data_IF_205968970013
#
_entry.id   IF_205968970013
#
_cell.length_a   1.000
_cell.length_b   1.000
_cell.length_c   1.000
_cell.angle_alpha   90.00
_cell.angle_beta   90.00
_cell.angle_gamma   90.00
#
_symmetry.space_group_name_H-M   'P 1'
#
loop_
_entity.id
_entity.type
_entity.pdbx_description
1 polymer ?
#
# COMPACT_ATOMS: atom_id res chain seq x y z
N UNK A 1 9.44 -44.02 20.16
CA UNK A 1 9.06 -42.50 20.39
C UNK A 1 7.95 -42.20 21.38
N UNK A 2 7.99 -41.67 22.34
CA UNK A 2 6.91 -41.32 23.42
C UNK A 2 5.84 -40.59 22.56
N UNK A 3 4.57 -40.37 23.40
CA UNK A 3 3.52 -39.45 22.92
C UNK A 3 3.62 -38.53 23.43
N UNK A 4 4.94 -38.38 24.59
CA UNK A 4 5.25 -36.76 24.34
C UNK A 4 6.14 -36.08 23.49
N UNK A 5 7.12 -36.89 23.34
CA UNK A 5 7.80 -36.67 22.32
C UNK A 5 7.53 -35.94 20.64
N UNK A 6 6.03 -36.71 20.68
CA UNK A 6 5.20 -36.31 19.34
C UNK A 6 4.56 -34.85 19.82
N UNK A 7 3.81 -34.93 20.89
CA UNK A 7 3.56 -33.77 20.84
C UNK A 7 4.49 -32.27 21.02
N UNK A 8 5.74 -32.84 21.85
CA UNK A 8 6.86 -31.72 21.78
C UNK A 8 7.15 -31.07 20.43
N UNK A 9 7.34 -32.43 19.17
CA UNK A 9 7.42 -31.94 17.81
C UNK A 9 6.37 -31.21 17.51
N UNK A 10 4.90 -31.76 17.20
CA UNK A 10 4.20 -31.51 16.72
C UNK A 10 4.06 -29.41 17.35
N UNK A 11 4.11 -29.13 18.45
CA UNK A 11 4.15 -27.79 19.10
C UNK A 11 5.40 -27.07 18.72
N UNK A 12 6.66 -27.83 18.62
CA UNK A 12 7.78 -27.49 17.81
C UNK A 12 7.89 -27.41 16.51
N UNK A 13 6.78 -27.72 15.47
CA UNK A 13 6.44 -27.49 14.28
C UNK A 13 5.45 -26.66 14.16
N UNK A 14 4.38 -26.21 15.12
CA UNK A 14 3.27 -25.39 15.66
C UNK A 14 3.97 -23.73 15.18
N UNK A 15 5.32 -23.86 16.46
CA UNK A 15 6.06 -22.51 17.04
C UNK A 15 6.91 -22.07 15.63
N UNK A 16 7.19 -22.99 14.93
CA UNK A 16 8.29 -22.68 13.63
C UNK A 16 7.61 -22.10 12.81
N UNK A 17 5.98 -22.53 12.33
CA UNK A 17 5.36 -21.63 11.64
C UNK A 17 4.64 -20.62 11.50
N UNK A 18 4.64 -19.95 13.26
CA UNK A 18 4.04 -18.42 13.50
C UNK A 18 5.39 -17.99 12.85
N UNK A 19 6.84 -17.99 12.87
CA UNK A 19 7.68 -16.97 12.64
C UNK A 19 8.56 -17.06 11.35
N UNK A 20 6.97 -17.01 10.07
CA UNK A 20 7.89 -16.85 8.59
C UNK A 20 7.39 -14.95 8.60
N UNK A 21 8.17 -14.23 9.70
CA UNK A 21 8.14 -13.03 9.12
C UNK A 21 9.20 -13.10 7.64
N UNK A 22 8.60 -13.19 6.34
CA UNK A 22 8.87 -13.19 4.94
C UNK A 22 10.38 -11.79 5.52
N UNK A 23 11.09 -12.34 5.29
CA UNK A 23 12.20 -11.37 5.47
C UNK A 23 12.54 -10.97 4.29
N UNK A 24 12.29 -9.32 3.43
CA UNK A 24 13.07 -9.51 2.38
C UNK A 24 14.78 -9.33 2.87
N UNK A 25 15.66 -9.84 2.15
CA UNK A 25 17.14 -10.14 2.07
C UNK A 25 17.50 -8.84 2.74
N UNK A 26 18.65 -9.27 3.63
CA UNK A 26 19.58 -7.74 4.32
C UNK A 26 20.44 -6.92 3.25
N UNK A 27 20.27 -7.41 2.17
CA UNK A 27 20.89 -6.94 1.28
C UNK A 27 20.20 -5.95 0.31
N UNK A 28 19.04 -5.83 0.68
CA UNK A 28 18.00 -4.76 0.09
C UNK A 28 17.84 -3.67 1.05
N UNK A 29 17.96 -3.05 0.58
CA UNK A 29 17.54 -1.37 1.61
C UNK A 29 16.50 -1.34 1.90
N UNK A 30 15.85 -1.36 2.69
CA UNK A 30 14.33 -0.73 3.33
C UNK A 30 14.14 1.16 3.37
N UNK A 31 12.99 1.23 2.35
CA UNK A 31 13.27 2.72 2.67
C UNK A 31 11.45 3.46 3.43
N UNK A 32 11.74 4.73 3.92
CA UNK A 32 11.09 5.61 4.15
C UNK A 32 10.12 5.63 3.02
N UNK A 33 8.32 5.48 3.66
CA UNK A 33 7.32 5.74 2.48
C UNK A 33 7.75 7.30 1.69
N UNK A 34 7.59 7.36 0.51
CA UNK A 34 7.44 8.37 0.05
C UNK A 34 9.11 9.20 -0.57
N UNK A 35 10.45 8.00 0.08
CA UNK A 35 11.59 8.65 -0.32
C UNK A 35 11.90 7.62 -1.92
N UNK A 36 11.07 8.51 -2.64
CA UNK A 36 11.63 8.11 -4.07
C UNK A 36 12.84 7.93 -4.60
N UNK A 37 13.83 8.23 -4.26
CA UNK A 37 15.63 8.19 -4.31
C UNK A 37 15.68 6.74 -3.94
N UNK A 38 15.20 6.72 -2.49
CA UNK A 38 15.77 5.32 -1.77
C UNK A 38 14.80 4.21 -2.11
N UNK A 39 13.52 4.43 -2.87
CA UNK A 39 13.04 3.01 -3.64
C UNK A 39 13.40 2.84 -4.88
N UNK A 40 14.04 3.79 -5.52
CA UNK A 40 14.51 3.90 -7.37
C UNK A 40 15.95 2.85 -7.12
N UNK A 41 16.99 3.47 -5.86
CA UNK A 41 17.63 2.82 -5.65
C UNK A 41 17.80 1.12 -5.26
N UNK A 42 16.71 1.02 -4.23
CA UNK A 42 16.45 -0.86 -3.77
C UNK A 42 15.62 -1.54 -4.77
N UNK A 43 14.99 -1.18 -5.94
CA UNK A 43 14.69 -1.57 -6.76
C UNK A 43 16.14 -1.72 -7.61
N UNK A 44 16.29 -1.20 -8.19
CA UNK A 44 17.71 -1.25 -8.92
C UNK A 44 18.39 -2.19 -8.22
N UNK A 45 19.50 -2.16 -7.19
CA UNK A 45 19.74 -3.04 -6.54
C UNK A 45 18.89 -4.37 -6.33
N UNK A 46 17.80 -4.79 -6.53
CA UNK A 46 16.99 -5.66 -6.33
C UNK A 46 16.95 -6.45 -8.00
N UNK A 47 16.73 -6.20 -8.96
CA UNK A 47 16.76 -6.30 -10.33
C UNK A 47 18.23 -7.06 -10.78
N UNK A 48 18.97 -6.15 -10.13
CA UNK A 48 20.55 -6.79 -10.48
C UNK A 48 20.87 -7.62 -9.69
N UNK A 49 21.03 -7.95 -8.29
CA UNK A 49 21.42 -9.10 -7.47
C UNK A 49 20.12 -10.23 -7.46
N UNK A 50 19.03 -10.22 -8.25
CA UNK A 50 17.80 -11.52 -8.07
C UNK A 50 17.44 -11.94 -9.42
N UNK A 51 18.20 -11.75 -10.74
CA UNK A 51 17.28 -12.07 -11.78
C UNK A 51 16.89 -13.13 -12.26
N UNK A 52 17.29 -14.29 -11.23
CA UNK A 52 16.43 -14.97 -11.30
C UNK A 52 15.03 -15.50 -10.27
N UNK A 53 14.96 -14.12 -9.44
CA UNK A 53 14.02 -13.97 -8.83
C UNK A 53 14.08 -14.09 -6.88
N UNK A 54 13.03 -13.94 -6.32
CA UNK A 54 12.93 -14.91 -5.07
C UNK A 54 11.50 -15.55 -4.71
N UNK A 55 11.57 -16.79 -4.79
CA UNK A 55 10.26 -16.99 -4.50
C UNK A 55 9.68 -16.97 -3.61
N UNK A 56 10.42 -17.37 -1.96
CA UNK A 56 10.03 -16.66 -1.14
C UNK A 56 9.20 -15.44 -0.55
N UNK A 57 9.32 -14.47 -1.54
CA UNK A 57 8.64 -13.37 -1.60
C UNK A 57 8.22 -13.26 -3.01
N UNK A 58 7.43 -14.28 -3.62
CA UNK A 58 7.00 -14.10 -4.80
C UNK A 58 7.64 -13.19 -5.97
N UNK A 59 8.64 -13.12 -6.01
CA UNK A 59 9.75 -12.45 -7.27
C UNK A 59 10.16 -13.61 -7.77
N UNK A 60 8.92 -13.85 -9.29
CA UNK A 60 9.78 -14.52 -10.38
C UNK A 60 11.01 -14.18 -10.89
N UNK A 61 11.22 -15.49 -11.64
CA UNK A 61 12.85 -14.99 -12.22
C UNK A 61 12.38 -13.75 -13.48
N UNK A 62 13.23 -13.16 -13.75
CA UNK A 62 13.15 -12.10 -14.73
C UNK A 62 13.92 -11.89 -15.53
N UNK A 63 15.30 -12.36 -15.20
CA UNK A 63 15.81 -12.84 -16.57
C UNK A 63 15.24 -13.65 -17.80
N UNK A 64 14.21 -14.56 -17.24
CA UNK A 64 13.21 -14.76 -18.56
C UNK A 64 12.48 -14.92 -18.03
N UNK A 65 11.53 -14.29 -18.57
CA UNK A 65 10.09 -14.27 -18.41
C UNK A 65 9.08 -14.61 -19.55
N UNK A 66 8.33 -15.64 -18.76
CA UNK A 66 7.19 -16.31 -19.51
C UNK A 66 6.01 -15.73 -19.88
N UNK A 67 5.32 -15.58 -21.03
CA UNK A 67 4.54 -15.10 -21.35
C UNK A 67 3.09 -16.27 -21.91
N UNK A 68 2.08 -15.71 -21.18
CA UNK A 68 0.72 -16.65 -21.45
C UNK A 68 0.44 -16.65 -23.23
N UNK A 69 0.21 -17.71 -23.36
CA UNK A 69 -0.51 -17.66 -25.09
C UNK A 69 -1.53 -16.84 -25.26
N UNK A 70 -1.32 -16.27 -26.49
CA UNK A 70 -2.09 -15.15 -26.76
C UNK A 70 -2.79 -15.03 -28.29
N UNK A 71 -4.03 -14.79 -28.33
CA UNK A 71 -4.71 -14.04 -30.11
C UNK A 71 -4.34 -12.93 -30.17
N UNK A 72 -3.20 -12.51 -30.46
CA UNK A 72 -2.66 -11.76 -31.10
C UNK A 72 -3.91 -10.64 -31.86
N UNK A 73 -3.97 -11.45 -32.55
CA UNK A 73 -4.74 -10.72 -33.79
C UNK A 73 -5.90 -11.72 -34.16
N UNK A 74 -7.24 -11.19 -34.36
CA UNK A 74 -8.59 -12.49 -34.44
C UNK A 74 -9.59 -11.97 -35.25
N UNK A 75 -9.20 -11.42 -36.35
CA UNK A 75 -10.50 -10.86 -37.29
C UNK A 75 -11.11 -11.87 -37.70
N UNK A 76 -12.62 -11.49 -37.94
CA UNK A 76 -13.82 -12.42 -38.21
C UNK A 76 -13.30 -12.68 -39.81
N UNK A 77 -13.51 -14.12 -40.42
CA UNK A 77 -13.14 -14.50 -41.82
C UNK A 77 -14.10 -13.94 -42.56
N UNK A 78 -13.89 -12.90 -43.20
CA UNK A 78 -15.00 -11.78 -43.89
C UNK A 78 -14.41 -10.98 -44.62
N UNK A 79 -14.81 -11.15 -46.03
CA UNK A 79 -14.53 -10.25 -46.76
C UNK A 79 -12.78 -10.28 -47.70
N UNK A 80 -12.84 -9.32 -48.06
CA UNK A 80 -11.19 -9.66 -48.86
C UNK A 80 -9.79 -9.45 -47.93
N UNK A 81 -10.10 -9.39 -47.04
CA UNK A 81 -9.16 -8.83 -45.67
C UNK A 81 -8.97 -9.39 -44.60
N UNK A 82 -8.13 -10.54 -43.88
CA UNK A 82 -8.63 -11.02 -42.56
C UNK A 82 -7.22 -11.83 -42.23
N UNK A 83 -6.66 -11.47 -40.70
CA UNK A 83 -5.49 -12.10 -39.96
C UNK A 83 -5.86 -12.88 -39.16
N UNK A 84 -5.74 -14.00 -38.50
CA UNK A 84 -5.77 -14.07 -37.31
C UNK A 84 -4.45 -14.58 -36.85
N UNK A 85 -3.61 -14.39 -35.87
CA UNK A 85 -2.83 -14.42 -35.64
C UNK A 85 -2.19 -14.83 -33.73
N UNK A 86 -1.92 -16.42 -33.82
CA UNK A 86 -2.17 -17.00 -32.42
C UNK A 86 -0.66 -16.97 -32.49
N UNK A 87 -0.16 -16.89 -30.75
CA UNK A 87 1.25 -17.00 -30.16
C UNK A 87 1.42 -17.98 -29.39
N UNK A 88 2.29 -18.30 -29.41
CA UNK A 88 2.64 -19.54 -28.26
C UNK A 88 4.38 -19.49 -27.84
N UNK A 89 4.12 -20.56 -26.37
CA UNK A 89 5.81 -20.71 -26.12
C UNK A 89 6.56 -19.40 -26.32
N UNK A 90 6.12 -18.20 -25.33
CA UNK A 90 6.30 -16.87 -25.44
C UNK A 90 7.17 -16.51 -24.12
N UNK A 91 8.60 -15.84 -24.54
CA UNK A 91 9.19 -15.40 -23.98
C UNK A 91 10.12 -14.39 -23.47
N UNK A 92 10.35 -13.35 -22.72
CA UNK A 92 10.87 -12.31 -23.03
C UNK A 92 12.39 -12.37 -22.07
N UNK A 93 13.47 -11.56 -22.52
CA UNK A 93 14.75 -11.67 -21.96
C UNK A 93 14.78 -9.98 -21.93
N UNK A 94 16.09 -9.60 -20.69
CA UNK A 94 16.24 -8.34 -20.80
C UNK A 94 15.87 -7.74 -19.70
N UNK A 95 15.08 -8.41 -19.05
CA UNK A 95 14.89 -7.55 -17.66
C UNK A 95 15.56 -6.90 -16.60
N UNK A 96 16.69 -7.96 -16.29
CA UNK A 96 17.49 -8.43 -15.69
C UNK A 96 18.21 -6.63 -16.11
N UNK A 97 17.95 -6.61 -16.98
CA UNK A 97 18.95 -5.00 -17.50
C UNK A 97 18.31 -3.58 -17.24
N UNK A 98 17.06 -3.84 -16.72
CA UNK A 98 16.04 -3.06 -16.34
C UNK A 98 16.76 -1.20 -15.59
N UNK A 99 17.15 -0.43 -15.84
CA UNK A 99 17.05 0.52 -14.90
C UNK A 99 16.43 1.62 -14.28
N UNK A 100 15.64 1.25 -13.58
CA UNK A 100 14.54 2.12 -12.76
C UNK A 100 15.04 3.61 -12.39
N UNK A 101 14.45 4.56 -13.11
CA UNK A 101 14.73 5.94 -13.01
C UNK A 101 13.72 6.96 -12.42
N UNK A 102 12.33 6.40 -12.00
CA UNK A 102 12.19 7.04 -11.09
C UNK A 102 11.05 6.68 -10.18
N UNK A 103 10.59 6.81 -9.40
CA UNK A 103 9.36 6.15 -8.34
C UNK A 103 8.47 6.68 -7.62
N UNK A 104 7.42 6.89 -7.64
CA UNK A 104 6.39 7.75 -7.24
C UNK A 104 5.01 7.00 -6.54
N UNK A 105 4.50 7.53 -5.65
CA UNK A 105 3.14 7.27 -5.05
C UNK A 105 3.12 5.31 -3.75
N UNK A 106 4.06 5.71 -3.22
CA UNK A 106 4.77 4.51 -2.46
C UNK A 106 4.73 5.71 -1.18
N UNK A 107 3.91 5.50 -0.53
CA UNK A 107 3.41 6.72 0.45
C UNK A 107 2.89 6.00 1.90
N UNK A 108 2.33 6.15 3.05
CA UNK A 108 2.04 5.58 4.04
C UNK A 108 0.68 5.60 3.97
N UNK A 109 -0.23 6.00 2.81
CA UNK A 109 -1.24 5.27 2.36
C UNK A 109 -1.03 5.33 0.61
N UNK A 110 -1.41 4.33 0.33
CA UNK A 110 -0.59 4.03 -1.27
C UNK A 110 -1.99 3.78 -2.07
N UNK A 111 -3.20 4.31 -1.28
CA UNK A 111 -4.29 4.64 -2.25
C UNK A 111 -4.68 5.77 -2.50
N UNK A 112 -3.98 6.62 -1.86
CA UNK A 112 -4.50 8.13 -2.14
C UNK A 112 -3.70 8.97 -3.02
N UNK A 113 -2.62 7.91 -3.83
CA UNK A 113 -1.98 8.48 -4.87
C UNK A 113 -2.06 7.56 -5.88
N UNK A 114 -1.33 7.81 -7.02
CA UNK A 114 -1.09 6.65 -7.99
C UNK A 114 -0.14 6.38 -8.18
N UNK A 115 0.50 5.28 -7.84
CA UNK A 115 1.76 4.71 -8.57
C UNK A 115 2.35 4.90 -9.48
N UNK A 116 3.20 5.31 -9.59
CA UNK A 116 4.15 5.55 -11.05
C UNK A 116 5.80 5.24 -11.20
N UNK A 117 6.15 4.38 -11.82
CA UNK A 117 7.59 3.65 -11.85
C UNK A 117 7.94 3.70 -13.44
N UNK A 118 8.59 4.41 -13.43
CA UNK A 118 9.77 4.58 -14.64
C UNK A 118 10.86 4.05 -15.06
N UNK A 119 11.13 3.34 -16.05
CA UNK A 119 12.41 2.71 -16.31
C UNK A 119 12.77 2.26 -17.54
N UNK A 120 14.03 2.00 -17.75
CA UNK A 120 14.06 2.07 -19.27
C UNK A 120 15.01 0.75 -19.59
N UNK A 121 15.11 -0.32 -20.34
CA UNK A 121 15.78 -1.69 -20.77
C UNK A 121 16.59 -1.05 -22.29
N UNK A 122 18.10 -1.69 -22.10
CA UNK A 122 18.56 -1.74 -23.03
C UNK A 122 18.03 -1.94 -24.38
N UNK A 123 17.92 -3.56 -24.39
CA UNK A 123 16.75 -4.01 -25.07
C UNK A 123 15.87 -5.14 -24.94
N UNK A 124 14.60 -5.18 -25.19
CA UNK A 124 14.14 -6.11 -24.57
C UNK A 124 13.82 -6.96 -25.71
N UNK A 125 13.77 -8.31 -25.71
CA UNK A 125 13.63 -9.53 -27.09
C UNK A 125 12.63 -10.16 -26.43
N UNK A 126 11.73 -10.47 -27.73
CA UNK A 126 10.96 -11.50 -27.44
C UNK A 126 10.99 -12.57 -28.05
N UNK A 127 10.48 -13.48 -27.87
CA UNK A 127 10.85 -14.49 -29.00
C UNK A 127 9.32 -15.80 -28.31
N UNK A 128 8.83 -16.19 -29.60
CA UNK A 128 8.11 -17.29 -29.58
C UNK A 128 7.73 -18.17 -30.56
N UNK A 129 6.42 -19.03 -30.65
CA UNK A 129 5.96 -19.71 -31.81
C UNK A 129 5.21 -18.93 -32.00
N UNK A 130 4.35 -18.65 -33.61
CA UNK A 130 3.30 -18.06 -33.85
C UNK A 130 2.76 -19.41 -35.28
N UNK A 131 1.52 -19.23 -35.07
CA UNK A 131 0.38 -20.22 -35.94
C UNK A 131 -0.44 -18.39 -36.29
N UNK A 132 0.00 -18.15 -38.32
CA UNK A 132 -0.86 -17.06 -38.47
C UNK A 132 -1.79 -17.75 -39.90
N UNK A 133 -3.13 -17.51 -39.85
CA UNK A 133 -4.31 -17.58 -41.04
C UNK A 133 -4.55 -16.26 -41.77
N UNK A 134 -4.50 -16.08 -42.66
CA UNK A 134 -5.27 -14.73 -43.31
C UNK A 134 -5.82 -15.07 -44.92
N UNK A 135 -6.03 -13.66 -45.44
CA UNK A 135 -6.79 -13.33 -46.37
C UNK A 135 -6.52 -11.92 -47.20
N UNK A 136 -5.42 -11.79 -48.39
CA UNK A 136 -5.10 -10.95 -48.92
C UNK A 136 -5.78 -11.21 -50.41
N UNK A 137 -7.30 -10.39 -51.10
CA UNK A 137 -8.12 -10.71 -51.48
C UNK A 137 -8.15 -11.95 -52.05
N UNK A 138 -6.96 -12.16 -53.10
CA UNK A 138 -7.32 -13.90 -53.64
C UNK A 138 -5.56 -14.96 -52.87
N UNK A 139 -5.18 -14.14 -52.06
CA UNK A 139 -4.33 -14.87 -51.68
C UNK A 139 -4.45 -15.31 -50.42
N UNK A 140 -4.18 -16.59 -49.89
CA UNK A 140 -4.74 -17.10 -48.81
C UNK A 140 -3.13 -17.18 -48.09
N UNK A 141 -2.94 -16.85 -46.82
CA UNK A 141 -1.99 -17.02 -45.86
C UNK A 141 -2.23 -17.88 -44.66
N UNK A 142 -1.32 -19.14 -44.82
CA UNK A 142 -1.39 -19.94 -43.56
C UNK A 142 0.09 -20.17 -43.27
N UNK A 143 0.93 -19.83 -42.10
CA UNK A 143 1.80 -19.84 -41.87
C UNK A 143 2.14 -20.00 -40.47
N UNK A 144 3.53 -21.36 -40.33
CA UNK A 144 3.72 -21.10 -38.50
C UNK A 144 5.20 -20.98 -38.81
N UNK A 145 6.07 -20.66 -37.49
CA UNK A 145 7.32 -20.01 -37.93
C UNK A 145 7.74 -19.55 -36.35
N UNK A 146 8.80 -19.57 -36.06
CA UNK A 146 9.41 -18.48 -34.85
C UNK A 146 9.43 -17.19 -34.95
N UNK A 147 8.71 -16.66 -34.11
CA UNK A 147 8.52 -15.12 -34.11
C UNK A 147 9.53 -14.24 -33.20
N UNK A 148 10.43 -13.32 -33.62
CA UNK A 148 11.60 -12.45 -33.15
C UNK A 148 10.75 -10.91 -32.87
N UNK A 149 10.88 -10.57 -31.71
CA UNK A 149 11.11 -8.92 -31.41
C UNK A 149 12.10 -8.53 -30.85
N UNK A 150 12.93 -7.47 -31.35
CA UNK A 150 14.00 -7.02 -30.59
C UNK A 150 13.54 -5.21 -29.76
N UNK A 151 13.26 -4.62 -28.88
CA UNK A 151 12.61 -3.48 -28.79
C UNK A 151 13.60 -2.79 -27.62
N UNK A 152 14.78 -2.10 -28.99
CA UNK A 152 15.50 -1.32 -28.66
C UNK A 152 15.67 -0.07 -27.88
N UNK A 153 16.45 0.01 -27.09
CA UNK A 153 16.12 1.24 -25.98
C UNK A 153 14.78 1.64 -24.68
N UNK A 154 13.87 0.65 -25.09
CA UNK A 154 12.68 0.29 -24.28
C UNK A 154 12.78 0.81 -23.07
N UNK A 155 11.63 2.33 -23.40
CA UNK A 155 11.37 3.04 -21.82
C UNK A 155 10.41 2.73 -21.57
N UNK A 156 9.74 2.85 -20.10
CA UNK A 156 8.34 2.75 -19.49
C UNK A 156 8.08 3.53 -18.59
N UNK A 157 6.76 3.92 -18.71
CA UNK A 157 6.06 4.38 -17.23
C UNK A 157 5.13 3.13 -17.04
N UNK A 158 5.00 2.75 -15.99
CA UNK A 158 3.37 2.10 -15.16
C UNK A 158 3.16 2.95 -14.13
N UNK A 159 2.35 2.74 -14.90
CA UNK A 159 1.03 3.68 -14.23
C UNK A 159 -0.16 2.63 -12.96
N UNK A 160 0.27 2.52 -11.46
CA UNK A 160 -0.61 1.12 -10.62
C UNK A 160 -1.34 2.01 -10.08
N UNK A 161 -2.62 1.88 -10.03
CA UNK A 161 -3.70 2.02 -8.83
C UNK A 161 -3.93 0.53 -8.03
N UNK A 162 -3.95 0.69 -6.88
CA UNK A 162 -4.07 -0.12 -6.01
C UNK A 162 -5.27 0.00 -5.09
N UNK A 163 -5.98 -1.03 -4.46
CA UNK A 163 -6.56 -1.37 -3.15
C UNK A 163 -5.89 -1.86 -2.17
N UNK A 164 -6.39 -1.68 -1.07
CA UNK A 164 -6.06 -2.10 0.43
C UNK A 164 -6.44 -3.57 0.83
N UNK A 165 -6.19 -4.69 0.91
CA UNK A 165 -6.26 -5.52 1.88
C UNK A 165 -5.54 -6.08 2.89
N UNK A 166 -6.24 -6.26 4.01
CA UNK A 166 -5.78 -6.61 5.19
C UNK A 166 -6.30 -7.79 5.76
N UNK A 167 -4.93 -8.52 5.85
CA UNK A 167 -4.40 -10.21 6.54
C UNK A 167 -4.46 -9.91 7.39
N UNK A 168 -4.39 -10.26 8.27
CA UNK A 168 -3.35 -11.17 9.66
C UNK A 168 -2.85 -9.21 10.02
N UNK A 169 -3.76 -8.28 10.47
CA UNK A 169 -3.49 -6.98 10.81
C UNK A 169 -1.99 -6.28 10.00
N UNK A 170 -2.03 -7.02 8.81
CA UNK A 170 -0.86 -6.34 7.61
C UNK A 170 -2.02 -5.57 6.86
N UNK A 171 -1.45 -4.67 5.97
CA UNK A 171 -1.72 -4.26 4.99
C UNK A 171 -1.22 -5.11 3.47
N UNK A 172 -1.51 -5.50 2.48
CA UNK A 172 -1.13 -5.66 1.30
C UNK A 172 -1.74 -5.14 0.02
N UNK A 173 -1.16 -4.58 -1.04
CA UNK A 173 -1.14 -4.34 -2.69
C UNK A 173 -1.72 -5.10 -3.12
N UNK A 174 -3.14 -4.76 -3.76
CA UNK A 174 -3.87 -5.19 -5.24
C UNK A 174 -4.32 -4.63 -5.82
N UNK A 175 -3.97 -4.73 -7.41
CA UNK A 175 -3.36 -4.53 -8.39
C UNK A 175 -5.16 -4.16 -8.62
N UNK A 176 -5.62 -3.54 -8.88
CA UNK A 176 -7.17 -3.34 -9.70
C UNK A 176 -6.27 -2.75 -11.42
N UNK A 177 -5.49 -1.89 -11.55
CA UNK A 177 -5.33 -1.53 -13.03
C UNK A 177 -4.03 -1.16 -12.89
N UNK A 178 -3.28 -1.35 -13.67
CA UNK A 178 -1.98 -1.00 -14.77
C UNK A 178 -2.34 -0.52 -15.73
N UNK A 179 -1.64 0.42 -15.75
CA UNK A 179 -1.58 0.94 -16.94
C UNK A 179 -0.22 1.46 -17.58
N UNK A 180 0.15 0.69 -18.38
CA UNK A 180 1.82 0.88 -19.55
C UNK A 180 1.58 2.06 -20.70
N UNK A 181 3.09 3.18 -19.81
CA UNK A 181 3.34 4.01 -21.29
C UNK A 181 4.84 3.18 -22.27
N UNK A 182 4.61 3.13 -22.76
CA UNK A 182 6.32 2.70 -23.70
C UNK A 182 6.93 3.67 -24.87
N UNK A 183 7.82 3.73 -24.82
CA UNK A 183 8.37 4.50 -26.30
C UNK A 183 9.95 3.58 -26.26
N UNK A 184 10.20 3.43 -27.56
CA UNK A 184 11.47 2.69 -27.98
C UNK A 184 12.18 3.58 -29.37
N UNK A 185 13.78 3.12 -29.32
CA UNK A 185 14.44 3.95 -30.45
C UNK A 185 14.06 3.71 -31.47
N UNK A 186 13.88 2.02 -31.54
CA UNK A 186 13.93 1.08 -33.05
C UNK A 186 12.96 -0.40 -32.09
N UNK A 187 12.19 -0.96 -33.47
CA UNK A 187 12.14 -2.05 -32.90
C UNK A 187 12.47 -3.02 -34.22
N UNK A 188 12.80 -3.60 -33.98
CA UNK A 188 13.40 -5.14 -34.93
C UNK A 188 11.94 -5.98 -34.63
N UNK A 189 11.78 -6.41 -35.90
CA UNK A 189 11.20 -7.78 -35.87
C UNK A 189 11.03 -8.89 -37.28
N UNK A 190 10.90 -10.28 -36.50
CA UNK A 190 11.19 -11.34 -37.65
C UNK A 190 10.02 -12.28 -37.29
N UNK A 191 9.78 -12.61 -38.64
CA UNK A 191 8.19 -13.83 -38.68
C UNK A 191 9.27 -14.89 -39.66
N UNK A 192 9.80 -15.70 -38.93
CA UNK A 192 10.43 -16.96 -40.11
C UNK A 192 9.41 -17.62 -40.39
N UNK A 193 9.57 -18.33 -41.54
CA UNK A 193 8.32 -18.60 -42.44
C UNK A 193 7.46 -18.05 -42.86
N UNK A 194 7.14 -16.64 -43.00
CA UNK A 194 5.56 -16.30 -42.99
C UNK A 194 5.05 -16.18 -44.15
N UNK A 195 5.53 -16.87 -45.72
CA UNK A 195 5.31 -17.29 -46.32
C UNK A 195 6.21 -18.52 -46.89
N UNK A 196 4.98 -19.62 -46.38
CA UNK A 196 6.21 -20.99 -46.49
C UNK A 196 6.68 -21.63 -47.84
N UNK A 197 6.03 -20.96 -48.83
CA UNK A 197 6.23 -21.44 -50.03
C UNK A 197 6.94 -20.83 -50.88
N UNK A 198 7.74 -19.16 -50.16
CA UNK A 198 8.60 -18.41 -50.60
C UNK A 198 9.31 -17.56 -49.61
N UNK A 199 10.51 -18.14 -49.68
CA UNK A 199 11.64 -17.64 -48.70
C UNK A 199 11.80 -15.97 -49.12
N UNK A 200 12.45 -15.84 -50.13
CA UNK A 200 12.49 -14.58 -50.52
C UNK A 200 11.10 -13.65 -50.30
N UNK A 201 9.86 -13.81 -50.68
CA UNK A 201 8.57 -12.75 -49.87
C UNK A 201 8.71 -12.91 -48.27
N UNK A 202 9.05 -13.55 -47.81
CA UNK A 202 9.28 -13.84 -46.26
C UNK A 202 10.93 -12.48 -45.89
N UNK A 203 11.31 -12.67 -46.52
CA UNK A 203 12.59 -11.88 -46.51
C UNK A 203 12.43 -10.57 -46.36
N UNK A 204 11.61 -10.67 -47.59
CA UNK A 204 11.34 -9.13 -48.45
C UNK A 204 10.19 -8.39 -47.23
N UNK A 205 9.08 -8.87 -46.68
CA UNK A 205 7.85 -8.52 -46.18
C UNK A 205 8.69 -7.94 -44.96
N UNK A 206 9.76 -9.19 -44.23
CA UNK A 206 10.18 -8.23 -43.31
C UNK A 206 10.87 -7.57 -42.91
N UNK A 207 11.79 -6.94 -44.19
CA UNK A 207 12.26 -5.92 -44.29
C UNK A 207 11.71 -4.98 -44.86
N UNK A 208 10.44 -4.90 -45.32
CA UNK A 208 9.35 -3.61 -44.70
C UNK A 208 8.29 -3.48 -43.76
N UNK A 209 8.50 -4.68 -42.84
CA UNK A 209 8.05 -4.22 -41.15
C UNK A 209 9.13 -3.72 -40.98
N UNK A 210 10.47 -3.77 -40.80
CA UNK A 210 11.46 -3.02 -39.99
C UNK A 210 11.87 -1.78 -40.62
N UNK A 211 11.09 -1.73 -41.75
CA UNK A 211 11.91 -0.60 -42.10
C UNK A 211 10.82 0.75 -41.93
N UNK A 212 9.42 0.44 -41.87
CA UNK A 212 8.13 1.29 -41.76
C UNK A 212 7.66 0.89 -40.25
N UNK A 213 8.59 0.58 -39.15
CA UNK A 213 8.53 -0.17 -37.95
C UNK A 213 8.10 0.85 -36.98
N UNK A 214 7.78 2.08 -37.09
CA UNK A 214 7.11 3.19 -36.40
C UNK A 214 5.26 3.40 -36.88
N UNK A 215 5.07 3.10 -38.39
CA UNK A 215 3.82 2.66 -38.42
C UNK A 215 3.09 1.75 -38.29
N UNK A 216 3.78 0.44 -38.30
CA UNK A 216 3.12 -0.83 -37.59
C UNK A 216 3.40 -0.62 -36.25
N UNK A 217 4.05 -0.08 -35.39
CA UNK A 217 4.19 0.29 -34.19
C UNK A 217 2.81 0.66 -33.55
N UNK A 218 2.13 2.12 -34.02
CA UNK A 218 1.38 2.83 -34.10
C UNK A 218 0.04 1.75 -33.95
N UNK A 219 -0.13 1.19 -35.03
CA UNK A 219 -1.29 -0.09 -35.41
C UNK A 219 -1.20 -0.79 -34.05
N UNK A 220 -0.01 -1.44 -33.54
CA UNK A 220 -0.54 -2.75 -32.99
C UNK A 220 -0.18 -1.81 -31.54
N UNK A 221 0.05 -1.05 -31.35
CA UNK A 221 0.81 0.03 -29.89
C UNK A 221 -0.72 -0.73 -29.13
N UNK A 222 -2.33 -0.41 -29.20
CA UNK A 222 -3.21 -0.75 -28.04
C UNK A 222 -3.03 -2.36 -27.77
N UNK A 223 -2.77 -3.10 -29.00
CA UNK A 223 -2.79 -4.75 -28.41
C UNK A 223 -1.34 -5.32 -27.72
N UNK A 224 -0.09 -4.87 -27.98
CA UNK A 224 1.33 -4.73 -27.51
C UNK A 224 0.87 -4.06 -25.82
N UNK A 225 0.48 -3.12 -25.98
CA UNK A 225 0.32 -2.51 -24.20
C UNK A 225 -0.58 -3.47 -23.68
N UNK A 226 -1.82 -4.02 -23.75
CA UNK A 226 -2.14 -4.95 -23.39
C UNK A 226 -1.70 -6.08 -22.75
N UNK A 227 -0.98 -6.81 -23.53
CA UNK A 227 0.19 -7.61 -23.26
C UNK A 227 1.23 -7.29 -22.26
N UNK A 228 2.22 -6.13 -22.29
CA UNK A 228 2.69 -5.49 -21.36
C UNK A 228 2.11 -5.76 -20.25
N UNK A 229 0.84 -4.95 -19.90
CA UNK A 229 0.09 -4.52 -18.87
C UNK A 229 0.00 -5.94 -17.84
N UNK A 230 -0.09 -6.98 -18.67
CA UNK A 230 -0.05 -8.24 -18.00
C UNK A 230 1.16 -9.06 -17.81
N UNK A 231 1.92 -8.79 -18.52
CA UNK A 231 3.48 -9.15 -18.12
C UNK A 231 3.62 -8.59 -16.80
N UNK A 232 3.86 -7.47 -16.89
CA UNK A 232 4.39 -6.50 -15.78
C UNK A 232 3.25 -6.69 -14.62
N UNK A 233 1.83 -6.66 -14.51
CA UNK A 233 1.23 -7.09 -13.58
C UNK A 233 1.47 -8.52 -12.40
N UNK A 234 1.82 -9.19 -13.71
CA UNK A 234 2.29 -10.78 -13.09
C UNK A 234 3.61 -11.07 -12.39
N UNK A 235 4.41 -10.03 -13.09
CA UNK A 235 5.49 -9.69 -11.90
C UNK A 235 5.33 -9.05 -10.66
N UNK A 236 4.39 -7.81 -10.52
CA UNK A 236 4.24 -7.46 -9.21
C UNK A 236 3.08 -8.24 -8.43
N UNK A 237 1.81 -8.66 -9.13
CA UNK A 237 0.86 -9.27 -8.45
C UNK A 237 1.55 -10.38 -7.24
N UNK A 238 2.30 -11.32 -7.23
CA UNK A 238 2.62 -12.32 -6.40
C UNK A 238 3.33 -11.71 -5.57
N UNK A 239 4.56 -10.42 -5.70
CA UNK A 239 5.12 -10.02 -4.64
C UNK A 239 4.05 -8.99 -3.74
N UNK A 240 3.56 -8.68 -4.33
CA UNK A 240 2.24 -7.51 -3.20
C UNK A 240 1.01 -8.74 -2.74
N UNK A 241 1.16 -9.82 -3.11
CA UNK A 241 0.13 -10.87 -2.71
C UNK A 241 1.22 -11.51 -1.37
N UNK A 242 2.64 -11.69 -1.16
CA UNK A 242 3.16 -12.54 -0.16
C UNK A 242 3.48 -11.33 0.88
N UNK A 243 4.27 -10.47 0.32
CA UNK A 243 5.20 -9.08 0.87
C UNK A 243 3.80 -8.01 1.45
N UNK A 244 3.50 -8.39 2.66
CA UNK A 244 3.51 -6.83 3.38
C UNK A 244 3.40 -5.66 3.01
N UNK A 245 2.77 -4.57 2.09
CA UNK A 245 3.29 -3.10 2.11
C UNK A 245 3.91 -2.73 3.21
N UNK A 246 3.47 -2.68 4.46
CA UNK A 246 4.42 -2.29 5.53
C UNK A 246 5.73 -2.84 5.80
N UNK A 247 6.31 -3.92 5.35
CA UNK A 247 7.63 -5.13 5.80
C UNK A 247 7.95 -4.57 4.09
N UNK A 248 7.31 -3.80 2.95
CA UNK A 248 8.53 -2.97 2.29
C UNK A 248 9.25 -2.02 2.85
N UNK A 249 8.50 -1.40 3.61
CA UNK A 249 9.24 -0.27 4.03
C UNK A 249 10.31 -0.78 5.47
N UNK A 250 10.90 0.54 5.74
CA UNK A 250 11.24 1.00 7.29
C UNK A 250 10.11 1.04 7.69
N UNK A 251 9.89 0.39 9.34
CA UNK A 251 9.17 0.56 9.87
C UNK A 251 8.85 1.87 10.31
N UNK A 252 8.01 2.42 10.10
CA UNK A 252 7.74 3.91 10.66
C UNK A 252 7.77 3.88 12.32
N UNK A 253 9.27 4.48 12.60
CA UNK A 253 9.73 4.76 13.71
C UNK A 253 8.52 5.71 14.35
N UNK A 254 7.67 4.62 14.80
CA UNK A 254 7.36 5.27 16.09
C UNK A 254 7.90 6.20 17.15
N UNK A 255 7.99 7.15 16.70
CA UNK A 255 8.03 8.23 17.65
C UNK A 255 7.16 8.55 18.98
N UNK A 256 6.32 8.11 18.75
CA UNK A 256 5.33 7.63 19.53
C UNK A 256 5.47 6.47 20.51
N UNK A 257 6.34 5.54 19.81
CA UNK A 257 6.80 4.51 21.10
C UNK A 257 8.01 4.70 22.28
N UNK A 258 7.60 5.85 22.28
CA UNK A 258 8.68 5.81 23.96
C UNK A 258 7.41 6.59 25.04
N UNK A 259 6.63 6.94 24.45
CA UNK A 259 5.46 7.54 25.23
C UNK A 259 4.47 6.40 26.11
N UNK A 260 4.28 5.16 25.92
CA UNK A 260 3.16 4.42 26.88
C UNK A 260 3.61 4.56 28.36
N UNK A 261 4.87 4.74 28.38
CA UNK A 261 5.47 5.23 29.86
C UNK A 261 5.07 6.00 30.67
N UNK A 262 4.90 7.46 29.88
CA UNK A 262 5.15 8.93 30.44
C UNK A 262 6.33 8.87 30.08
N UNK A 263 6.66 10.51 30.68
CA UNK A 263 8.07 11.12 30.64
C UNK A 263 8.26 11.37 32.56
N UNK A 264 8.30 10.74 32.83
CA UNK A 264 8.86 10.95 34.47
C UNK A 264 9.34 12.79 34.15
N UNK A 265 10.55 12.81 33.59
CA UNK A 265 11.46 13.86 33.81
C UNK A 265 10.38 15.33 33.41
N UNK A 266 9.58 15.65 33.21
CA UNK A 266 8.61 16.26 32.93
C UNK A 266 6.93 16.41 33.24
N UNK A 267 7.04 15.69 34.42
CA UNK A 267 5.56 14.74 34.58
C UNK A 267 4.79 14.19 33.96
N UNK A 268 5.06 14.02 32.80
CA UNK A 268 3.90 13.54 32.06
C UNK A 268 3.18 12.42 32.39
N UNK A 269 2.15 11.80 32.57
CA UNK A 269 2.27 10.39 33.24
C UNK A 269 1.77 9.31 31.94
N UNK A 270 1.43 7.85 32.39
CA UNK A 270 1.44 6.95 31.05
C UNK A 270 0.00 7.49 30.42
N UNK A 271 -0.05 7.31 28.60
CA UNK A 271 -1.38 7.27 28.42
C UNK A 271 -2.01 6.31 27.68
N UNK A 272 -1.09 4.75 28.40
CA UNK A 272 -2.34 3.89 27.98
C UNK A 272 -3.53 3.59 28.88
N UNK A 273 -3.21 4.27 30.56
CA UNK A 273 -4.61 4.03 31.26
C UNK A 273 -4.51 5.30 32.15
N UNK A 274 -5.55 6.17 31.79
CA UNK A 274 -5.73 6.91 32.86
C UNK A 274 -6.82 7.13 33.70
N UNK A 275 -6.67 7.07 34.73
CA UNK A 275 -7.93 7.37 35.69
C UNK A 275 -8.25 8.82 36.08
N UNK A 276 -9.62 9.09 36.13
CA UNK A 276 -9.79 10.25 36.10
C UNK A 276 -10.60 10.10 37.75
N UNK A 277 -10.65 11.46 38.86
CA UNK A 277 -11.22 11.77 39.88
C UNK A 277 -12.52 11.39 39.93
N UNK A 278 -13.45 10.67 40.98
CA UNK A 278 -14.76 10.57 41.21
C UNK A 278 -15.69 12.43 40.83
N UNK A 279 -16.51 11.64 40.09
CA UNK A 279 -17.04 12.94 39.63
C UNK A 279 -18.70 12.83 39.77
N UNK A 280 -19.38 14.03 39.73
CA UNK A 280 -21.24 14.01 39.58
C UNK A 280 -21.00 14.59 38.12
N UNK A 281 -21.79 13.83 36.88
CA UNK A 281 -21.94 14.26 36.00
C UNK A 281 -23.00 14.72 35.33
N UNK A 282 -24.19 14.20 36.21
CA UNK A 282 -25.62 15.11 36.37
C UNK A 282 -25.41 15.19 37.75
N UNK A 283 -26.12 16.24 38.12
CA UNK A 283 -27.22 16.58 39.87
C UNK A 283 -27.89 17.50 39.28
N UNK A 284 -29.34 16.96 39.91
CA UNK A 284 -30.36 18.02 39.17
C UNK A 284 -30.94 18.14 40.60
N UNK A 285 -31.60 19.29 40.78
CA UNK A 285 -32.63 20.15 41.83
C UNK A 285 -33.52 19.16 42.04
N UNK A 286 -33.18 18.57 43.56
CA UNK A 286 -34.11 17.65 43.95
C UNK A 286 -35.65 18.20 44.26
N UNK A 287 -35.89 18.95 42.84
CA UNK A 287 -37.61 19.77 43.00
C UNK A 287 -38.03 19.14 41.80
N UNK A 288 -38.91 18.81 41.75
CA UNK A 288 -40.45 18.17 40.96
C UNK A 288 -40.30 16.69 40.35
N UNK A 289 -40.97 16.90 39.58
CA UNK A 289 -41.34 15.14 39.23
C UNK A 289 -40.32 14.22 38.48
N UNK A 290 -39.36 15.01 38.00
CA UNK A 290 -38.24 14.24 37.43
C UNK A 290 -37.16 15.12 37.97
N UNK A 291 -35.96 14.54 38.58
CA UNK A 291 -34.90 14.72 38.87
C UNK A 291 -33.93 13.25 38.47
N UNK A 292 -32.55 13.18 38.41
CA UNK A 292 -31.79 12.65 38.31
C UNK A 292 -29.74 13.03 39.03
N UNK A 293 -29.55 12.03 39.83
CA UNK A 293 -27.94 12.54 40.16
C UNK A 293 -27.30 10.93 39.20
N UNK A 294 -26.65 11.52 38.46
CA UNK A 294 -25.25 10.40 37.70
C UNK A 294 -23.69 10.56 38.66
N UNK A 295 -23.80 9.85 39.38
CA UNK A 295 -22.02 9.58 39.59
C UNK A 295 -21.39 8.72 39.19
N UNK A 296 -19.74 9.38 39.10
CA UNK A 296 -18.91 7.82 38.55
C UNK A 296 -17.80 8.10 39.20
N UNK A 297 -17.86 6.78 39.74
CA UNK A 297 -16.00 6.65 40.71
C UNK A 297 -15.35 5.37 39.87
N UNK A 298 -14.02 5.55 40.30
CA UNK A 298 -13.33 4.18 39.81
C UNK A 298 -12.96 5.01 38.40
N UNK A 299 -13.16 5.69 38.04
CA UNK A 299 -12.97 6.33 36.45
C UNK A 299 -11.91 5.75 35.61
N UNK A 300 -11.68 4.91 35.10
CA UNK A 300 -10.26 4.38 34.42
C UNK A 300 -10.77 4.85 32.35
N UNK A 301 -9.72 5.24 32.01
CA UNK A 301 -10.32 5.27 30.52
C UNK A 301 -9.01 4.91 29.97
N UNK A 302 -8.61 4.24 28.41
CA UNK A 302 -7.95 2.96 27.90
C UNK A 302 -7.79 4.10 26.48
N UNK A 303 -6.57 4.42 26.07
CA UNK A 303 -6.15 4.40 24.77
C UNK A 303 -6.03 5.63 24.02
N UNK A 304 -5.55 6.93 25.35
CA UNK A 304 -4.84 8.13 24.77
C UNK A 304 -3.86 7.17 23.88
N UNK A 305 -3.09 6.30 24.32
CA UNK A 305 -1.94 6.47 23.68
C UNK A 305 -2.25 6.16 22.25
N UNK A 306 -2.89 6.10 21.59
CA UNK A 306 -3.62 6.26 19.89
C UNK A 306 -3.99 6.97 19.57
N UNK A 307 -3.73 8.37 19.86
CA UNK A 307 -4.40 9.76 19.66
C UNK A 307 -3.46 10.38 18.91
N UNK A 308 -3.84 10.89 17.56
CA UNK A 308 -3.18 11.21 16.57
C UNK A 308 -3.09 12.82 16.62
N UNK A 309 -2.27 13.74 16.64
CA UNK A 309 -2.23 15.11 16.89
C UNK A 309 -2.48 15.68 15.70
N UNK A 310 -3.97 16.43 15.37
CA UNK A 310 -3.73 17.10 14.04
C UNK A 310 -3.58 18.88 14.14
N UNK A 311 -3.15 19.44 15.01
CA UNK A 311 -3.12 20.63 14.84
C UNK A 311 -2.29 20.99 16.43
N UNK A 312 -1.14 21.86 16.33
CA UNK A 312 -0.42 22.52 17.43
C UNK A 312 -0.25 23.96 16.59
N UNK A 313 -0.94 24.75 17.60
CA UNK A 313 -0.67 26.17 17.55
C UNK A 313 -0.50 26.89 18.53
N UNK A 314 0.35 27.95 19.02
CA UNK A 314 0.05 29.00 19.81
C UNK A 314 1.50 28.83 20.76
N UNK A 315 2.66 28.25 20.57
CA UNK A 315 4.11 28.23 21.00
C UNK A 315 5.42 29.06 20.46
N UNK A 316 4.77 30.31 20.53
CA UNK A 316 5.62 31.54 20.12
C UNK A 316 6.66 31.80 21.25
N UNK A 317 7.42 32.17 20.69
CA UNK A 317 8.16 33.06 21.58
C UNK A 317 7.70 34.06 22.64
N UNK A 318 6.56 34.48 23.00
CA UNK A 318 5.57 34.50 24.07
C UNK A 318 4.25 33.98 24.24
N UNK A 319 4.17 32.74 24.59
CA UNK A 319 3.21 31.80 24.70
C UNK A 319 2.28 32.28 25.30
N UNK A 320 2.21 33.64 25.76
CA UNK A 320 1.46 34.26 27.01
C UNK A 320 0.42 35.39 25.95
N UNK A 321 0.68 35.75 24.64
CA UNK A 321 0.22 36.64 23.56
C UNK A 321 -0.95 36.04 23.04
N UNK A 322 -1.00 34.48 22.59
CA UNK A 322 -1.66 34.12 22.36
C UNK A 322 -2.58 32.70 23.00
N UNK A 323 -3.23 32.02 22.63
CA UNK A 323 -3.68 31.21 23.39
C UNK A 323 -3.07 29.48 22.61
N UNK A 324 -2.48 28.92 23.19
CA UNK A 324 -1.94 27.26 22.94
C UNK A 324 -3.70 26.35 22.60
N UNK A 325 -3.41 26.10 21.36
CA UNK A 325 -4.73 25.20 20.84
C UNK A 325 -3.75 23.89 20.34
N UNK A 326 -3.86 22.63 20.91
CA UNK A 326 -4.02 21.02 20.87
C UNK A 326 -5.11 20.80 20.15
N UNK A 327 -5.04 20.51 18.96
CA UNK A 327 -6.31 19.21 18.34
C UNK A 327 -5.55 17.93 18.41
N UNK A 328 -6.24 16.75 18.33
CA UNK A 328 -6.15 15.06 18.48
C UNK A 328 -7.18 14.51 18.33
N UNK A 329 -7.29 13.73 17.38
CA UNK A 329 -8.27 12.34 17.10
C UNK A 329 -7.72 11.17 17.40
N UNK A 330 -8.68 10.71 18.65
CA UNK A 330 -8.55 9.36 19.23
C UNK A 330 -9.91 8.45 18.55
N UNK A 331 -9.22 7.52 17.68
CA UNK A 331 -9.65 6.22 17.05
C UNK A 331 -10.66 5.94 17.93
N UNK A 332 -10.37 5.43 19.56
CA UNK A 332 -10.96 4.56 20.23
C UNK A 332 -10.49 4.77 21.73
N UNK A 333 -11.70 5.39 22.36
CA UNK A 333 -11.20 5.09 24.21
C UNK A 333 -12.82 4.58 24.69
N UNK A 334 -12.08 3.60 25.65
CA UNK A 334 -12.59 2.71 26.77
C UNK A 334 -12.46 3.52 27.63
N UNK A 335 -14.31 3.48 28.38
CA UNK A 335 -14.22 4.01 29.48
C UNK A 335 -14.67 2.70 30.68
N UNK A 336 -14.09 2.88 31.67
CA UNK A 336 -15.10 1.69 32.42
C UNK A 336 -14.94 2.57 34.03
N UNK A 337 -16.22 2.57 34.54
CA UNK A 337 -16.08 3.12 35.87
C UNK A 337 -17.28 2.20 36.86
N UNK A 338 -17.31 2.52 37.98
CA UNK A 338 -18.90 2.04 38.84
C UNK A 338 -19.65 3.58 38.93
N UNK A 339 -20.78 3.42 39.02
CA UNK A 339 -21.68 4.53 38.50
C UNK A 339 -22.91 4.18 39.91
N UNK A 340 -23.16 5.26 40.44
CA UNK A 340 -24.27 5.72 41.64
C UNK A 340 -25.15 6.92 40.54
N UNK A 341 -26.53 5.95 40.57
CA UNK A 341 -27.59 6.85 40.09
C UNK A 341 -28.49 7.09 40.73
N UNK A 342 -29.22 8.05 41.41
CA UNK A 342 -30.41 8.06 42.16
C UNK A 342 -31.54 9.15 41.39
N UNK A 343 -32.21 8.91 41.55
CA UNK A 343 -33.43 9.37 40.34
C UNK A 343 -34.62 9.60 40.77
N UNK A 344 -35.66 10.40 40.54
CA UNK A 344 -37.25 10.21 40.28
C UNK A 344 -37.63 10.60 39.33
N UNK A 345 -39.07 9.33 38.47
CA UNK A 345 -39.07 9.96 37.22
C UNK A 345 -40.82 9.60 37.38
N UNK A 346 -41.41 10.94 37.52
CA UNK A 346 -42.90 10.70 37.72
C UNK A 346 -43.11 10.16 39.65
N UNK A 347 -43.44 8.79 39.33
CA UNK A 347 -44.10 7.93 40.65
C UNK A 347 -43.01 7.35 40.88
N UNK A 348 -41.92 6.66 40.08
CA UNK A 348 -40.77 6.21 40.64
C UNK A 348 -39.65 6.50 40.64
N UNK A 349 -39.59 5.97 41.84
CA UNK A 349 -38.11 6.40 42.37
C UNK A 349 -36.84 5.21 42.04
N UNK A 350 -35.54 5.68 42.00
CA UNK A 350 -34.42 4.45 41.89
C UNK A 350 -33.53 4.87 42.28
N UNK A 351 -32.66 4.32 42.79
CA UNK A 351 -31.08 4.06 43.67
C UNK A 351 -30.47 3.23 43.01
N UNK A 352 -29.57 3.03 42.27
CA UNK A 352 -28.71 2.13 41.87
C UNK A 352 -27.00 2.39 41.74
N UNK A 353 -26.62 1.63 41.86
CA UNK A 353 -25.34 1.25 41.43
C UNK A 353 -24.89 -0.10 40.51
N UNK A 354 -23.81 0.37 39.67
CA UNK A 354 -23.44 -0.72 38.97
C UNK A 354 -22.51 -0.68 38.40
N UNK A 355 -22.08 -1.11 36.96
CA UNK A 355 -20.67 -0.96 36.03
C UNK A 355 -21.11 -0.44 35.14
N UNK A 356 -20.10 0.60 34.96
CA UNK A 356 -20.27 1.54 33.42
C UNK A 356 -19.67 0.87 32.36
N UNK A 357 -19.63 0.54 31.58
CA UNK A 357 -18.69 0.76 30.08
C UNK A 357 -19.64 1.77 29.46
N UNK A 358 -18.71 2.32 28.80
CA UNK A 358 -18.51 3.17 27.04
C UNK A 358 -17.77 3.16 26.41
N UNK A 359 -17.55 3.06 25.25
CA UNK A 359 -16.82 2.93 24.07
C UNK A 359 -17.19 4.20 23.34
N UNK A 360 -16.54 4.82 23.20
CA UNK A 360 -16.17 6.35 22.36
C UNK A 360 -15.71 6.07 21.01
N UNK A 361 -15.82 6.05 20.19
CA UNK A 361 -15.16 6.33 18.49
C UNK A 361 -14.87 7.30 17.82
N UNK A 362 -13.29 7.63 17.02
CA UNK A 362 -13.39 8.95 16.38
C UNK A 362 -13.84 9.94 16.76
N UNK A 363 -13.33 10.21 18.03
CA UNK A 363 -13.32 11.57 19.00
C UNK A 363 -12.40 12.64 18.47
N UNK A 364 -12.81 13.83 18.41
CA UNK A 364 -11.56 15.44 17.92
C UNK A 364 -11.64 15.74 19.50
N UNK A 365 -10.71 15.98 20.29
CA UNK A 365 -10.65 16.76 21.02
C UNK A 365 -9.87 18.26 20.39
N UNK A 366 -9.94 19.18 20.97
CA UNK A 366 -9.25 20.45 21.02
C UNK A 366 -9.26 20.95 21.84
N UNK A 367 -8.32 21.17 22.85
CA UNK A 367 -7.51 21.65 23.94
C UNK A 367 -7.26 23.21 23.81
N UNK A 368 -7.65 23.87 24.78
CA UNK A 368 -7.54 25.31 24.20
C UNK A 368 -6.89 25.26 25.86
N UNK A 369 -5.30 26.29 25.82
CA UNK A 369 -4.70 26.48 27.22
C UNK A 369 -4.43 27.62 26.94
N UNK A 370 -4.14 28.31 27.90
CA UNK A 370 -3.96 29.82 28.56
C UNK A 370 -2.81 29.46 29.70
N UNK A 371 -2.03 30.26 28.96
CA UNK A 371 -0.60 29.99 29.86
C UNK A 371 -0.13 31.69 30.19
N UNK A 372 0.39 31.93 31.69
CA UNK A 372 1.18 32.78 32.09
C UNK A 372 2.77 32.48 31.72
N UNK A 373 3.61 33.50 31.95
CA UNK A 373 5.39 33.20 32.45
C UNK A 373 5.57 33.55 33.58
N UNK A 374 6.14 32.43 34.29
CA UNK A 374 6.34 32.60 35.43
C UNK A 374 7.99 32.43 35.62
N UNK A 375 8.86 33.23 36.12
CA UNK A 375 10.03 32.78 36.21
C UNK A 375 10.71 32.81 37.87
N UNK A 376 11.44 31.04 37.84
CA UNK A 376 11.58 30.23 39.26
C UNK A 376 13.12 29.99 39.22
N UNK A 377 13.58 30.69 39.53
CA UNK A 377 15.11 30.48 39.94
C UNK A 377 16.11 30.74 38.91
N UNK A 378 15.58 31.81 38.06
CA UNK A 378 16.04 32.91 36.88
C UNK A 378 15.57 31.72 35.70
N UNK A 379 15.04 30.67 35.65
CA UNK A 379 14.35 29.50 34.91
C UNK A 379 13.17 30.27 34.57
N UNK A 380 12.61 30.38 33.37
CA UNK A 380 11.22 30.73 32.50
C UNK A 380 10.32 29.45 32.57
N UNK A 381 9.07 29.88 33.01
CA UNK A 381 7.81 28.41 33.16
C UNK A 381 7.07 29.11 32.49
N UNK A 382 6.13 27.99 32.35
CA UNK A 382 5.03 28.32 31.43
C UNK A 382 4.13 28.31 33.18
N UNK A 383 2.92 28.80 33.35
CA UNK A 383 1.86 28.06 34.31
C UNK A 383 0.75 28.41 33.39
N UNK A 384 -0.15 27.31 33.03
CA UNK A 384 -0.99 27.04 33.02
C UNK A 384 -2.72 27.51 33.84
N UNK A 385 -3.39 28.10 33.94
CA UNK A 385 -4.29 29.02 34.60
C UNK A 385 -5.50 28.89 33.73
N UNK A 386 -5.39 28.34 32.91
CA UNK A 386 -6.68 27.76 31.99
C UNK A 386 -6.75 26.98 31.19
N UNK A 387 -7.54 25.45 31.13
CA UNK A 387 -7.73 24.70 29.75
C UNK A 387 -8.77 24.44 29.85
N UNK A 388 -9.51 24.72 28.65
CA UNK A 388 -10.99 24.22 27.99
C UNK A 388 -10.48 23.27 26.80
N UNK A 389 -10.89 22.22 27.68
CA UNK A 389 -11.74 20.90 26.38
C UNK A 389 -12.72 21.34 25.61
N UNK A 390 -12.94 21.02 24.35
CA UNK A 390 -13.68 21.14 23.50
C UNK A 390 -13.95 19.80 22.64
N UNK A 391 -14.88 18.52 23.11
CA UNK A 391 -15.02 17.34 22.06
C UNK A 391 -16.17 17.91 21.14
N UNK A 392 -15.91 16.79 19.86
CA UNK A 392 -16.48 16.68 19.00
C UNK A 392 -16.63 15.11 18.42
N UNK A 393 -17.94 14.93 18.50
CA UNK A 393 -17.99 13.32 18.23
C UNK A 393 -18.81 13.32 16.93
N UNK A 394 -17.62 12.26 15.90
CA UNK A 394 -18.12 12.23 14.38
C UNK A 394 -19.58 11.16 15.00
N UNK A 395 -20.84 11.91 14.26
CA UNK A 395 -22.04 11.36 14.54
C UNK A 395 -21.87 10.91 13.06
#
# INVERSE_FOLDING_TARGET
MGMRDILFIVLSLQLVGLLQSQMIPKEIKKCRFGESQCIVDSMNVLIKKFPRGIPALGLKPIDVVDIRNSKFWNDEKVGAFWLQFDLFDQVNYGFENTTITKVNGFDENPTSSLIEIHGRIPSLIHKGNYLSQGRVWIVELNSTGESFSDFQNFRFVLKLKVIMEYRNNKRYLKIYKLTPFVNMDRWVFWLDNFFESNTDMSIAINHVFNQHWVEFWNELEPKNLKIFASVFRDIFEDVFEKVSYDDMFLPIAKESQRYPKGISDIGLPPLDTYYFPNSSILESPHSGPIWIDFRVRDNMFKGFNNATITQVEGFLREPNQKQIVLSARLPRILQEATYDMEGRFLLFAFNTTGRLSSDFQNIRITLTIKTLVEYRNGKRYLKIYSLKPTLDLDR
#
